data_IF_849978698625
#
_entry.id   IF_849978698625
#
_cell.length_a   1.000
_cell.length_b   1.000
_cell.length_c   1.000
_cell.angle_alpha   90.00
_cell.angle_beta   90.00
_cell.angle_gamma   90.00
#
_symmetry.space_group_name_H-M   'P 1'
#
loop_
_entity.id
_entity.type
_entity.pdbx_description
1 polymer ?
#
# COMPACT_ATOMS: atom_id res chain seq x y z
N UNK A 1 -10.21 9.52 -1.50
CA UNK A 1 -9.55 10.14 -3.09
C UNK A 1 -8.03 10.22 -2.29
N UNK A 2 -7.06 10.26 -3.25
CA UNK A 2 -6.06 10.04 -2.27
C UNK A 2 -5.21 11.75 -2.35
N UNK A 3 -4.10 11.66 -1.70
CA UNK A 3 -3.62 13.06 -1.68
C UNK A 3 -2.73 13.58 -3.28
N UNK A 4 -2.32 12.60 -3.75
CA UNK A 4 -2.38 12.90 -5.22
C UNK A 4 -3.10 13.92 -6.30
N UNK A 5 -4.19 13.63 -5.52
CA UNK A 5 -5.37 13.62 -6.56
C UNK A 5 -5.86 15.68 -6.11
N UNK A 6 -5.65 15.63 -4.94
CA UNK A 6 -5.60 16.85 -4.71
C UNK A 6 -4.64 18.06 -4.77
N UNK A 7 -3.39 17.58 -4.51
CA UNK A 7 -1.97 18.03 -5.11
C UNK A 7 -2.23 18.53 -6.61
N UNK A 8 -2.46 17.51 -7.27
CA UNK A 8 -2.44 17.39 -8.72
C UNK A 8 -3.17 19.07 -9.03
N UNK A 9 -3.98 19.32 -8.40
CA UNK A 9 -5.25 20.66 -8.69
C UNK A 9 -4.86 22.19 -7.86
N UNK A 10 -3.72 21.51 -6.98
CA UNK A 10 -3.46 22.86 -5.91
C UNK A 10 -4.52 22.88 -4.91
N UNK A 11 -5.37 21.59 -4.41
CA UNK A 11 -6.60 22.03 -3.95
C UNK A 11 -6.17 21.76 -1.92
N UNK A 12 -6.80 22.45 -1.58
CA UNK A 12 -6.55 22.47 -0.04
C UNK A 12 -6.87 20.74 0.54
N UNK A 13 -5.98 20.10 1.25
CA UNK A 13 -5.99 19.22 1.78
C UNK A 13 -7.57 18.68 2.41
N UNK A 14 -8.45 17.84 2.48
CA UNK A 14 -9.71 17.29 2.34
C UNK A 14 -10.29 17.26 3.73
N UNK A 15 -9.10 17.33 4.67
CA UNK A 15 -9.62 17.72 6.35
C UNK A 15 -9.74 19.64 5.52
N UNK A 16 -9.38 20.32 5.31
CA UNK A 16 -9.76 21.58 4.99
C UNK A 16 -11.30 21.63 4.41
N UNK A 17 -11.82 20.78 3.82
CA UNK A 17 -12.71 20.97 3.15
C UNK A 17 -14.01 20.52 4.47
N UNK A 18 -13.71 19.13 4.53
CA UNK A 18 -14.26 19.08 5.74
C UNK A 18 -14.51 19.90 7.19
N UNK A 19 -13.86 20.52 7.46
CA UNK A 19 -13.40 21.14 8.74
C UNK A 19 -14.50 22.46 8.23
N UNK A 20 -14.52 22.72 6.66
CA UNK A 20 -15.34 24.23 6.60
C UNK A 20 -16.60 23.51 6.35
N UNK A 21 -16.82 22.29 5.90
CA UNK A 21 -18.65 21.91 6.21
C UNK A 21 -19.12 21.75 7.24
N UNK A 22 -18.05 21.29 7.96
CA UNK A 22 -18.71 20.74 10.01
C UNK A 22 -18.73 22.21 10.21
N UNK A 23 -17.94 23.24 10.06
CA UNK A 23 -18.12 24.50 10.68
C UNK A 23 -19.52 25.22 9.93
N UNK A 24 -20.40 24.77 9.14
CA UNK A 24 -21.34 25.11 8.76
C UNK A 24 -21.16 26.01 7.24
N UNK A 25 -20.12 25.75 6.64
CA UNK A 25 -19.63 26.50 5.63
C UNK A 25 -20.00 26.06 3.96
N UNK A 26 -20.25 26.72 3.01
CA UNK A 26 -19.76 26.01 1.96
C UNK A 26 -18.97 25.97 0.69
N UNK A 27 -18.25 24.87 0.28
CA UNK A 27 -16.68 24.86 0.05
C UNK A 27 -17.05 25.22 -1.81
N UNK A 28 -17.13 26.31 -1.78
CA UNK A 28 -17.61 26.70 -3.14
C UNK A 28 -16.57 26.85 -4.30
N UNK A 29 -15.15 25.97 -3.45
CA UNK A 29 -13.97 26.16 -4.66
C UNK A 29 -13.81 24.61 -4.89
N UNK A 30 -14.50 23.80 -4.45
CA UNK A 30 -14.71 22.79 -5.07
C UNK A 30 -16.06 22.90 -6.18
N UNK A 31 -15.72 22.37 -7.93
CA UNK A 31 -16.29 22.57 -9.30
C UNK A 31 -17.41 21.70 -8.85
N UNK A 32 -18.23 21.48 -9.94
CA UNK A 32 -19.24 20.44 -9.97
C UNK A 32 -18.41 18.74 -10.50
N UNK A 33 -19.13 18.13 -10.15
CA UNK A 33 -18.56 16.42 -10.07
C UNK A 33 -18.28 16.44 -11.06
N UNK A 34 -18.90 16.64 -12.60
CA UNK A 34 -18.50 16.58 -13.89
C UNK A 34 -17.10 17.28 -14.42
N UNK A 35 -17.42 18.68 -13.82
CA UNK A 35 -15.84 20.01 -13.89
C UNK A 35 -14.38 18.74 -13.67
N UNK A 36 -15.03 17.96 -12.06
CA UNK A 36 -14.11 17.31 -11.62
C UNK A 36 -12.95 16.91 -12.29
N UNK A 37 -14.18 15.30 -13.16
CA UNK A 37 -13.97 14.57 -13.64
C UNK A 37 -13.37 14.84 -14.56
N UNK A 38 -14.02 16.00 -15.60
CA UNK A 38 -13.32 15.99 -17.19
C UNK A 38 -11.90 16.92 -16.76
N UNK A 39 -11.14 17.59 -15.80
CA UNK A 39 -10.08 17.81 -15.80
C UNK A 39 -9.43 16.97 -15.26
N UNK A 40 -9.77 16.14 -14.45
CA UNK A 40 -8.95 14.85 -13.51
C UNK A 40 -8.37 13.97 -14.89
N UNK A 41 -9.11 13.80 -15.88
CA UNK A 41 -8.70 13.07 -17.33
C UNK A 41 -7.69 14.15 -18.43
N UNK A 42 -7.92 15.45 -18.45
CA UNK A 42 -6.86 16.08 -18.55
C UNK A 42 -5.72 16.45 -18.39
N UNK A 43 -5.62 16.51 -16.89
CA UNK A 43 -4.96 16.10 -16.20
C UNK A 43 -4.23 14.84 -16.21
N UNK A 44 -4.54 13.91 -16.59
CA UNK A 44 -4.10 12.14 -16.38
C UNK A 44 -3.45 11.78 -17.82
N UNK A 45 -3.73 13.25 -18.72
CA UNK A 45 -2.55 13.11 -20.45
C UNK A 45 -1.80 13.71 -20.30
N UNK A 46 -1.34 14.32 -19.37
CA UNK A 46 -0.09 15.54 -18.90
C UNK A 46 1.12 14.92 -18.43
N UNK A 47 2.07 14.46 -19.39
CA UNK A 47 2.99 14.23 -18.62
C UNK A 47 3.65 14.58 -17.73
N UNK A 48 4.29 14.10 -16.54
CA UNK A 48 4.52 14.58 -14.86
C UNK A 48 3.79 14.61 -13.68
N UNK A 49 3.82 15.01 -12.88
CA UNK A 49 2.85 15.41 -11.86
C UNK A 49 2.99 14.13 -10.86
N UNK A 50 2.32 14.32 -9.37
CA UNK A 50 2.35 12.89 -8.38
C UNK A 50 1.59 12.22 -8.98
N UNK A 51 2.46 10.49 -8.74
CA UNK A 51 1.74 9.38 -8.29
C UNK A 51 1.86 8.48 -7.42
N UNK A 52 1.13 7.67 -7.20
CA UNK A 52 0.98 6.46 -6.50
C UNK A 52 1.04 5.47 -7.28
N UNK A 53 1.60 3.96 -6.71
CA UNK A 53 1.88 2.96 -7.40
C UNK A 53 1.52 1.64 -6.17
N UNK A 54 0.03 1.07 -6.06
CA UNK A 54 0.35 -0.24 -5.22
C UNK A 54 1.21 -1.31 -5.36
N UNK A 55 2.13 -1.55 -4.58
CA UNK A 55 2.57 -3.07 -4.20
C UNK A 55 2.17 -4.32 -3.93
N UNK A 56 2.18 -5.20 -4.61
CA UNK A 56 1.26 -6.35 -4.22
C UNK A 56 2.65 -6.85 -3.65
N UNK A 57 2.69 -8.07 -2.62
CA UNK A 57 3.27 -9.23 -2.51
C UNK A 57 2.90 -10.70 -3.72
N UNK A 58 3.90 -10.28 -4.33
CA UNK A 58 4.23 -11.64 -5.80
C UNK A 58 5.14 -13.02 -5.44
N UNK A 59 5.33 -13.18 -3.69
CA UNK A 59 6.04 -14.23 -3.61
C UNK A 59 4.40 -15.64 -3.14
N UNK A 60 5.22 -16.50 -3.33
CA UNK A 60 4.14 -17.71 -3.53
C UNK A 60 3.72 -18.21 -1.68
N UNK A 61 4.91 -17.61 -1.08
CA UNK A 61 5.02 -17.84 0.43
C UNK A 61 4.25 -16.62 0.83
N UNK A 62 3.96 -16.76 2.31
CA UNK A 62 3.87 -15.56 3.53
C UNK A 62 5.37 -14.59 3.77
N UNK A 63 5.59 -13.63 3.69
CA UNK A 63 6.89 -13.12 3.94
C UNK A 63 6.79 -12.07 4.67
N UNK A 64 7.98 -11.28 5.61
CA UNK A 64 7.49 -10.08 6.37
C UNK A 64 9.02 -8.79 6.45
N UNK A 65 8.63 -7.65 6.09
CA UNK A 65 9.37 -7.15 6.01
C UNK A 65 10.77 -6.99 6.53
N UNK A 66 12.32 -6.94 6.33
CA UNK A 66 13.25 -6.89 7.31
C UNK A 66 13.65 -5.84 8.32
N UNK A 67 13.98 -5.90 9.31
CA UNK A 67 14.51 -4.68 10.45
C UNK A 67 15.00 -4.08 9.49
N UNK A 68 14.77 -2.70 10.39
CA UNK A 68 15.39 -1.42 9.59
C UNK A 68 15.12 -0.32 8.75
N UNK A 69 13.82 -1.11 8.18
CA UNK A 69 13.30 -0.13 6.93
C UNK A 69 11.76 0.36 7.11
N UNK A 70 11.97 1.32 7.46
CA UNK A 70 10.44 2.25 8.09
C UNK A 70 10.08 2.83 7.03
N UNK A 71 8.49 3.36 7.08
CA UNK A 71 8.26 4.18 6.13
C UNK A 71 9.21 5.48 5.80
N UNK A 72 8.74 5.77 4.41
CA UNK A 72 10.04 7.23 3.96
C UNK A 72 10.24 7.15 2.56
N UNK A 73 11.43 8.19 2.56
CA UNK A 73 11.94 8.35 0.95
C UNK A 73 13.14 7.13 1.16
N UNK A 74 12.85 6.94 0.05
CA UNK A 74 14.18 5.85 -0.58
C UNK A 74 14.47 6.01 -1.67
N UNK A 75 16.11 5.96 -2.09
CA UNK A 75 16.80 6.03 -3.05
C UNK A 75 16.64 4.94 -3.83
N UNK A 76 15.97 4.90 -5.77
CA UNK A 76 16.86 3.45 -6.05
C UNK A 76 18.05 3.38 -6.44
N UNK A 77 19.37 2.97 -6.13
CA UNK A 77 20.45 3.16 -6.60
C UNK A 77 20.71 2.29 -7.69
N UNK A 78 21.82 2.43 -8.47
CA UNK A 78 22.26 1.63 -9.60
C UNK A 78 21.88 0.14 -9.45
N UNK A 79 22.35 -0.31 -8.28
CA UNK A 79 22.30 -1.70 -8.36
C UNK A 79 21.35 -2.19 -7.87
N UNK A 80 19.90 -1.71 -8.12
CA UNK A 80 18.31 -1.99 -8.31
C UNK A 80 18.23 -2.08 -6.71
N UNK A 81 18.89 -1.65 -5.55
CA UNK A 81 18.51 -1.60 -4.42
C UNK A 81 17.85 -0.33 -3.65
N UNK A 82 16.55 -0.40 -2.93
CA UNK A 82 16.26 0.99 -2.33
C UNK A 82 16.96 0.88 -1.11
N UNK A 83 17.67 2.18 -1.26
CA UNK A 83 17.75 2.47 0.14
C UNK A 83 17.06 3.90 0.94
N UNK A 84 17.32 3.53 2.33
CA UNK A 84 16.47 4.91 2.96
C UNK A 84 17.07 6.33 3.36
N UNK A 85 16.31 6.78 2.74
CA UNK A 85 16.97 8.35 2.56
C UNK A 85 16.82 9.00 3.58
N UNK A 86 15.34 9.62 4.09
CA UNK A 86 14.83 10.68 5.32
C UNK A 86 13.57 10.15 5.74
N UNK A 87 12.42 10.16 6.73
CA UNK A 87 11.33 10.13 6.81
C UNK A 87 10.82 11.14 5.57
N UNK A 88 9.74 10.86 5.62
CA UNK A 88 8.89 11.41 4.74
C UNK A 88 7.27 11.35 4.56
N UNK A 89 6.04 11.94 4.50
CA UNK A 89 5.27 11.84 4.80
C UNK A 89 3.82 12.59 3.75
N UNK A 90 4.65 12.65 2.38
CA UNK A 90 3.81 13.31 1.27
C UNK A 90 4.44 13.41 -0.17
N UNK A 91 3.84 12.90 -1.50
CA UNK A 91 4.73 12.86 -2.63
C UNK A 91 5.76 13.43 -2.96
N UNK A 92 5.37 15.22 -2.51
CA UNK A 92 5.94 16.10 -2.88
C UNK A 92 7.26 15.97 -2.53
N UNK A 93 7.76 14.87 -0.90
CA UNK A 93 8.75 14.87 -0.08
C UNK A 93 10.08 14.23 -1.21
N UNK A 94 9.35 13.23 -2.53
CA UNK A 94 10.40 12.20 -2.97
C UNK A 94 10.68 12.85 -4.64
N UNK A 95 11.80 13.04 -4.54
CA UNK A 95 11.98 13.42 -5.84
C UNK A 95 12.33 12.61 -7.07
N UNK A 96 11.30 11.98 -7.46
CA UNK A 96 11.47 10.67 -8.54
C UNK A 96 12.28 10.57 -10.07
N UNK A 97 12.77 12.13 -10.73
CA UNK A 97 13.35 12.20 -11.35
C UNK A 97 15.07 11.53 -11.05
N UNK A 98 15.13 12.25 -9.68
CA UNK A 98 16.76 12.10 -9.04
C UNK A 98 16.09 10.48 -8.53
N UNK A 99 15.89 9.54 -9.05
CA UNK A 99 15.39 7.93 -8.40
C UNK A 99 14.68 8.23 -6.70
N UNK A 100 14.22 8.87 -6.31
CA UNK A 100 14.10 8.88 -5.26
C UNK A 100 12.35 8.61 -5.15
N UNK A 101 11.84 7.89 -4.13
CA UNK A 101 10.17 7.51 -4.04
C UNK A 101 10.13 7.16 -2.54
N UNK A 102 8.54 7.81 -1.96
CA UNK A 102 8.16 7.19 -0.73
C UNK A 102 7.70 6.68 -1.02
N UNK A 103 8.05 5.43 -0.18
CA UNK A 103 7.46 4.16 0.76
C UNK A 103 6.24 4.36 1.60
N UNK A 104 5.33 4.40 1.16
CA UNK A 104 4.13 4.44 2.31
C UNK A 104 3.58 3.40 2.73
N UNK A 105 2.96 3.17 3.77
CA UNK A 105 1.90 1.97 4.20
C UNK A 105 2.65 0.89 4.45
N UNK A 106 4.29 0.90 4.42
CA UNK A 106 5.24 -0.32 4.25
C UNK A 106 4.64 -1.25 5.73
N UNK A 107 4.80 -2.50 5.77
CA UNK A 107 4.22 -3.05 7.53
C UNK A 107 5.16 -3.37 8.26
N UNK A 108 4.74 -3.10 9.29
CA UNK A 108 5.99 -3.43 10.18
C UNK A 108 6.63 -4.68 10.55
N UNK A 109 7.75 -4.71 10.95
CA UNK A 109 8.58 -5.71 10.69
C UNK A 109 8.13 -7.08 11.44
N UNK A 110 7.05 -6.99 12.18
CA UNK A 110 6.27 -8.25 12.95
C UNK A 110 4.80 -8.43 12.08
N UNK A 111 4.68 -8.26 11.13
CA UNK A 111 3.43 -7.96 10.24
C UNK A 111 3.89 -9.27 8.99
N UNK A 112 2.78 -10.25 9.09
CA UNK A 112 3.46 -11.16 8.07
C UNK A 112 1.90 -10.95 6.84
N UNK A 113 3.31 -10.93 5.72
CA UNK A 113 2.43 -10.36 4.68
C UNK A 113 2.01 -11.52 3.73
N UNK A 114 0.54 -12.64 3.66
CA UNK A 114 0.22 -13.24 2.66
C UNK A 114 0.35 -12.67 0.85
N UNK A 115 0.73 -14.01 0.11
CA UNK A 115 0.66 -13.86 -1.18
C UNK A 115 -0.74 -12.94 -1.62
N UNK A 116 -0.30 -11.79 -2.80
CA UNK A 116 -1.26 -10.71 -3.00
C UNK A 116 -1.48 -9.77 -2.40
N UNK A 117 -1.40 -9.57 -0.62
CA UNK A 117 -1.19 -8.86 0.37
C UNK A 117 -0.62 -7.12 -0.74
N UNK A 118 -1.09 -6.25 -0.53
CA UNK A 118 -0.71 -4.87 -0.53
C UNK A 118 0.86 -4.87 1.01
N UNK A 119 1.97 -4.23 0.56
CA UNK A 119 3.30 -4.61 0.80
C UNK A 119 3.32 -3.03 1.01
N UNK A 120 3.23 -1.94 0.08
CA UNK A 120 3.78 -0.68 0.22
C UNK A 120 3.01 0.04 -1.06
N UNK A 121 2.48 1.16 -0.51
CA UNK A 121 2.40 2.66 -1.42
C UNK A 121 3.47 3.05 -2.23
N UNK A 122 3.70 3.37 -3.38
CA UNK A 122 4.96 4.03 -4.01
C UNK A 122 4.38 4.71 -4.41
N UNK A 123 4.87 5.79 -3.57
CA UNK A 123 4.76 7.85 -4.39
C UNK A 123 5.89 8.76 -4.52
N UNK A 124 5.12 9.73 -5.46
CA UNK A 124 6.27 10.65 -5.60
C UNK A 124 5.82 11.96 -6.82
N UNK A 125 7.21 12.59 -6.87
CA UNK A 125 6.40 13.84 -8.20
C UNK A 125 7.48 13.23 -9.30
N UNK A 126 7.25 13.33 -10.63
CA UNK A 126 8.39 13.17 -11.45
C UNK A 126 7.76 14.83 -12.47
N UNK A 127 8.76 15.58 -12.91
CA UNK A 127 8.46 16.36 -14.49
C UNK A 127 7.98 15.31 -15.32
N UNK A 128 8.54 14.08 -15.34
CA UNK A 128 7.91 13.06 -16.62
C UNK A 128 9.80 11.95 -17.17
N UNK A 129 10.44 12.56 -16.38
CA UNK A 129 11.57 11.98 -16.75
C UNK A 129 11.87 10.24 -16.78
N UNK A 130 10.71 10.34 -15.06
CA UNK A 130 11.08 8.68 -14.71
C UNK A 130 9.20 8.49 -14.45
N UNK A 131 8.36 8.68 -15.22
CA UNK A 131 6.84 8.45 -15.37
C UNK A 131 6.63 7.31 -14.69
N UNK A 132 5.44 6.75 -14.36
CA UNK A 132 5.14 6.05 -13.29
C UNK A 132 4.66 4.52 -14.41
N UNK A 133 3.88 4.79 -15.52
CA UNK A 133 3.29 3.99 -16.27
C UNK A 133 3.57 4.51 -17.87
N UNK A 134 4.29 3.53 -18.51
CA UNK A 134 3.87 3.70 -20.02
C UNK A 134 3.27 3.10 -20.65
N UNK A 135 1.43 3.10 -20.41
CA UNK A 135 0.60 2.88 -20.96
C UNK A 135 -0.07 2.57 -20.12
N UNK A 136 -1.95 2.68 -19.77
CA UNK A 136 -2.73 2.17 -18.92
C UNK A 136 -3.08 0.78 -18.48
N UNK A 137 -1.93 -0.29 -18.80
CA UNK A 137 -2.28 -1.40 -17.89
C UNK A 137 -0.48 -2.25 -17.73
N UNK A 138 0.41 -0.90 -18.24
CA UNK A 138 1.99 -1.40 -18.28
C UNK A 138 2.71 0.01 -17.26
N UNK A 139 3.07 -0.80 -16.23
CA UNK A 139 4.55 0.17 -15.28
C UNK A 139 5.22 0.03 -16.08
N UNK A 140 6.02 1.48 -15.95
CA UNK A 140 7.16 1.59 -16.75
C UNK A 140 8.54 0.93 -16.12
N UNK A 141 9.43 0.82 -16.96
CA UNK A 141 10.72 0.48 -16.28
C UNK A 141 11.22 0.80 -15.16
N UNK A 142 10.85 2.12 -14.86
CA UNK A 142 11.40 2.84 -13.64
C UNK A 142 10.56 1.87 -12.13
N UNK A 143 9.43 2.15 -12.83
CA UNK A 143 8.20 1.10 -11.47
C UNK A 143 8.70 -0.12 -11.03
N UNK A 144 8.89 -0.77 -12.48
CA UNK A 144 9.05 -2.10 -12.18
C UNK A 144 10.65 -2.79 -11.11
N UNK A 145 11.40 -1.97 -11.63
CA UNK A 145 12.42 -1.86 -10.67
C UNK A 145 12.56 -1.49 -9.36
N UNK A 146 11.89 -0.25 -9.41
CA UNK A 146 11.55 0.24 -7.78
C UNK A 146 10.46 -1.13 -6.88
N UNK A 147 9.50 -1.81 -8.05
CA UNK A 147 8.62 -3.05 -7.10
C UNK A 147 9.79 -4.31 -7.13
N UNK A 148 10.67 -4.62 -7.93
CA UNK A 148 11.24 -5.44 -7.56
C UNK A 148 12.52 -5.77 -6.66
N UNK A 149 13.19 -4.00 -6.45
CA UNK A 149 14.04 -3.80 -4.82
C UNK A 149 13.49 -3.53 -4.36
N UNK A 150 11.32 -3.56 -3.60
CA UNK A 150 10.94 -3.23 -2.63
C UNK A 150 10.63 -4.87 -2.19
N UNK A 151 10.74 -5.70 -3.03
CA UNK A 151 10.83 -7.20 -2.79
C UNK A 151 11.87 -7.79 -1.78
N UNK A 152 12.76 -7.36 -2.66
CA UNK A 152 14.28 -7.63 -1.80
C UNK A 152 14.57 -6.82 0.11
N UNK A 153 13.49 -6.03 0.63
CA UNK A 153 13.45 -5.66 1.77
C UNK A 153 12.67 -6.83 2.91
N UNK A 154 11.66 -7.77 1.96
CA UNK A 154 11.29 -8.53 2.48
C UNK A 154 12.13 -9.93 2.82
N UNK A 155 11.83 -10.67 3.88
CA UNK A 155 12.62 -12.14 3.82
C UNK A 155 11.54 -13.03 4.09
N UNK A 156 11.83 -14.45 2.87
CA UNK A 156 11.07 -15.45 3.36
C UNK A 156 10.81 -16.31 4.56
N UNK A 157 10.42 -16.08 5.79
CA UNK A 157 10.61 -17.53 6.43
C UNK A 157 9.56 -18.52 5.79
N UNK A 158 10.79 -19.98 5.66
CA UNK A 158 9.87 -21.06 5.99
C UNK A 158 9.06 -20.82 7.33
N UNK A 159 7.89 -20.78 7.50
CA UNK A 159 6.96 -20.33 8.48
C UNK A 159 6.90 -22.30 8.71
N UNK A 160 7.54 -22.95 9.89
CA UNK A 160 6.79 -23.90 10.20
C UNK A 160 5.60 -23.36 11.20
N UNK A 161 4.59 -23.94 10.71
CA UNK A 161 3.32 -23.83 10.82
C UNK A 161 3.32 -24.92 11.73
N UNK A 162 2.76 -24.74 13.29
CA UNK A 162 2.73 -25.75 14.14
C UNK A 162 1.84 -26.33 13.60
N UNK A 163 1.67 -27.69 13.31
CA UNK A 163 0.09 -28.86 13.08
C UNK A 163 -0.95 -28.27 13.92
N UNK A 164 -1.96 -28.13 13.45
CA UNK A 164 -3.39 -27.62 14.23
C UNK A 164 -3.50 -29.01 14.89
N UNK A 165 -3.37 -28.93 16.69
CA UNK A 165 -3.25 -29.67 17.27
C UNK A 165 -5.07 -30.46 17.03
N UNK A 166 -4.78 -32.09 17.00
CA UNK A 166 -5.79 -32.69 15.90
C UNK A 166 -7.08 -32.22 17.13
N UNK A 167 -7.96 -32.30 16.68
CA UNK A 167 -9.32 -32.05 17.69
C UNK A 167 -9.55 -33.42 18.25
N UNK A 168 -9.45 -33.27 19.71
CA UNK A 168 -9.67 -34.04 20.96
C UNK A 168 -11.39 -35.12 20.57
N UNK A 169 -11.17 -36.23 20.19
CA UNK A 169 -12.10 -36.58 19.77
C UNK A 169 -13.20 -36.49 21.10
N UNK A 170 -14.54 -35.99 20.39
CA UNK A 170 -15.59 -35.76 22.04
C UNK A 170 -15.97 -36.90 22.76
N UNK A 171 -15.98 -37.14 23.84
CA UNK A 171 -16.07 -37.84 24.77
C UNK A 171 -17.56 -38.40 24.64
N UNK A 172 -17.70 -39.57 24.14
CA UNK A 172 -19.51 -40.12 24.51
C UNK A 172 -19.74 -40.32 25.71
N UNK A 173 -20.11 -39.43 26.05
CA UNK A 173 -21.00 -39.72 27.37
C UNK A 173 -21.77 -40.83 27.30
N UNK A 174 -21.93 -42.00 27.81
CA UNK A 174 -22.49 -43.35 27.78
C UNK A 174 -23.57 -42.69 28.90
N UNK A 175 -25.35 -42.82 28.65
CA UNK A 175 -25.66 -43.26 29.65
C UNK A 175 -26.09 -44.62 30.46
N UNK A 176 -25.58 -45.01 31.31
CA UNK A 176 -26.45 -45.90 31.71
C UNK A 176 -27.45 -46.22 32.13
N UNK A 177 -28.38 -46.81 31.53
CA UNK A 177 -30.22 -47.01 31.89
C UNK A 177 -29.93 -48.42 32.99
N UNK A 178 -30.80 -47.70 34.17
CA UNK A 178 -31.25 -48.50 35.58
C UNK A 178 -31.86 -49.19 34.66
N UNK A 179 -31.83 -51.10 35.06
CA UNK A 179 -32.50 -51.88 34.73
C UNK A 179 -33.55 -51.56 36.41
N UNK A 180 -34.78 -52.13 35.47
CA UNK A 180 -35.67 -52.46 37.33
C UNK A 180 -35.84 -53.81 37.77
N UNK A 181 -36.18 -54.32 39.34
CA UNK A 181 -35.58 -55.39 39.56
C UNK A 181 -37.09 -55.91 39.82
N UNK A 182 -37.15 -57.26 39.79
CA UNK A 182 -38.24 -57.81 39.48
C UNK A 182 -38.94 -58.31 41.37
N UNK A 183 -40.59 -58.06 41.10
CA UNK A 183 -41.67 -59.07 42.04
C UNK A 183 -41.44 -60.42 41.65
#
# INVERSE_FOLDING_TARGET
MSAVNQQRRGLPPFIAAHLAVMLGGRPTWLGSADDFNHDTIAHASQAGGPFYVKARLCHDGPARITPGHPPGVYRLSHDDRLRWVRPGAHPADADTDNGEVLLANLPGPDIVCHPGAEIATVEGITSGANQPFDGPARASTFITRVHTALHHLFRHRRFHVPARPAARPARRRVHAACSPSPD
#
